data_IF_147714601289
#
_entry.id   IF_147714601289
#
_cell.length_a   1.000
_cell.length_b   1.000
_cell.length_c   1.000
_cell.angle_alpha   90.00
_cell.angle_beta   90.00
_cell.angle_gamma   90.00
#
_symmetry.space_group_name_H-M   'P 1'
#
loop_
_entity.id
_entity.type
_entity.pdbx_description
1 polymer ?
#
# COMPACT_ATOMS: atom_id res chain seq x y z
N UNK A 1 1.13 -14.45 17.61
CA UNK A 1 1.28 -15.42 16.23
C UNK A 1 0.45 -14.68 15.20
N UNK A 2 1.32 -14.89 13.92
CA UNK A 2 0.32 -14.27 12.80
C UNK A 2 -1.04 -15.34 12.52
N UNK A 3 -1.47 -14.91 12.10
CA UNK A 3 -2.81 -15.39 11.17
C UNK A 3 -2.83 -16.52 10.58
N UNK A 4 -1.37 -16.31 9.87
CA UNK A 4 -0.86 -17.48 8.75
C UNK A 4 -0.89 -19.16 9.08
N UNK A 5 -0.85 -19.26 10.54
CA UNK A 5 -0.57 -20.34 11.06
C UNK A 5 -1.78 -21.17 10.52
N UNK A 6 -2.89 -21.39 10.47
CA UNK A 6 -4.19 -21.66 10.11
C UNK A 6 -4.28 -22.31 8.92
N UNK A 7 -3.73 -21.67 7.70
CA UNK A 7 -3.69 -22.42 6.56
C UNK A 7 -2.64 -23.21 5.79
N UNK A 8 -1.10 -22.95 6.26
CA UNK A 8 -0.31 -23.85 5.81
C UNK A 8 0.26 -24.85 6.75
N UNK A 9 0.22 -26.22 6.91
CA UNK A 9 0.78 -27.40 7.50
C UNK A 9 2.08 -27.69 7.71
N UNK A 10 2.88 -26.94 6.64
CA UNK A 10 4.09 -26.23 7.19
C UNK A 10 4.98 -25.46 7.14
N UNK A 11 5.43 -24.61 8.36
CA UNK A 11 6.12 -23.26 7.90
C UNK A 11 7.50 -23.01 6.99
N UNK A 12 7.24 -21.77 6.59
CA UNK A 12 8.81 -21.23 6.00
C UNK A 12 8.80 -20.26 5.32
N UNK A 13 8.29 -18.79 6.16
CA UNK A 13 8.33 -17.56 6.20
C UNK A 13 9.97 -17.15 6.68
N UNK A 14 10.49 -16.89 5.69
CA UNK A 14 12.13 -16.78 5.88
C UNK A 14 12.22 -15.29 5.89
N UNK A 15 13.16 -14.99 7.03
CA UNK A 15 13.78 -13.21 6.76
C UNK A 15 15.49 -13.70 6.55
N UNK A 16 15.63 -12.81 5.22
CA UNK A 16 16.91 -13.01 4.67
C UNK A 16 17.76 -12.47 5.21
N UNK A 17 19.03 -12.90 5.63
CA UNK A 17 20.51 -11.87 6.38
C UNK A 17 21.57 -11.32 4.89
N UNK A 18 21.97 -9.74 5.64
CA UNK A 18 22.24 -9.34 4.73
C UNK A 18 23.96 -10.10 4.58
N UNK A 19 24.08 -10.88 3.53
CA UNK A 19 25.88 -11.01 3.08
C UNK A 19 26.20 -10.67 2.03
N UNK A 20 27.32 -10.68 2.05
CA UNK A 20 27.86 -10.06 0.61
C UNK A 20 28.52 -11.52 -0.52
N UNK A 21 27.48 -12.61 -0.19
CA UNK A 21 28.07 -13.76 -0.76
C UNK A 21 27.66 -13.75 -2.36
N UNK A 22 27.99 -13.76 -3.40
CA UNK A 22 27.35 -13.70 -4.69
C UNK A 22 26.93 -14.75 -4.59
N UNK A 23 27.26 -15.85 -3.88
CA UNK A 23 27.15 -17.82 -4.08
C UNK A 23 25.68 -18.25 -3.38
N UNK A 24 24.32 -17.51 -3.21
CA UNK A 24 23.05 -17.76 -2.52
C UNK A 24 22.17 -18.69 -3.47
N UNK A 25 22.37 -18.20 -4.55
CA UNK A 25 21.22 -18.82 -5.98
C UNK A 25 22.24 -20.75 -6.39
N UNK A 26 23.86 -20.59 -6.17
CA UNK A 26 24.28 -21.67 -6.76
C UNK A 26 24.52 -22.73 -5.83
N UNK A 27 24.15 -22.39 -4.46
CA UNK A 27 24.60 -23.12 -3.69
C UNK A 27 23.05 -23.69 -3.01
N UNK A 28 22.13 -22.87 -3.89
CA UNK A 28 20.75 -23.67 -3.46
C UNK A 28 20.44 -23.69 -1.82
N UNK A 29 20.78 -22.41 -1.13
CA UNK A 29 20.11 -22.13 0.28
C UNK A 29 19.62 -20.54 0.48
N UNK A 30 18.71 -20.50 1.46
CA UNK A 30 17.92 -19.14 2.43
C UNK A 30 18.84 -19.20 3.40
N UNK A 31 18.73 -18.10 3.67
CA UNK A 31 20.23 -18.07 5.15
C UNK A 31 18.83 -16.80 6.14
N UNK A 32 18.16 -17.66 7.23
CA UNK A 32 17.66 -16.55 8.07
C UNK A 32 18.53 -15.44 8.72
N UNK A 33 17.98 -14.15 9.20
CA UNK A 33 18.55 -13.44 10.21
C UNK A 33 19.22 -13.88 11.14
N UNK A 34 18.55 -15.48 11.73
CA UNK A 34 18.98 -16.10 12.82
C UNK A 34 19.84 -16.86 12.64
N UNK A 35 20.52 -16.56 11.54
CA UNK A 35 21.99 -17.70 11.12
C UNK A 35 21.59 -19.29 10.71
N UNK A 36 19.98 -19.55 10.42
CA UNK A 36 19.42 -21.01 10.11
C UNK A 36 19.43 -21.06 8.76
N UNK A 37 19.53 -21.96 8.15
CA UNK A 37 19.69 -21.92 6.63
C UNK A 37 18.55 -23.36 6.37
N UNK A 38 18.33 -23.55 4.87
CA UNK A 38 17.18 -23.79 4.28
C UNK A 38 18.14 -24.43 3.29
N UNK A 39 17.53 -25.37 2.65
CA UNK A 39 18.00 -26.10 1.70
C UNK A 39 16.73 -25.85 0.48
N UNK A 40 17.01 -25.75 -0.55
CA UNK A 40 15.73 -25.98 -1.46
C UNK A 40 15.81 -26.48 -3.30
N UNK A 41 14.89 -27.31 -3.33
CA UNK A 41 14.41 -27.62 -4.78
C UNK A 41 14.06 -26.26 -5.77
N UNK A 42 12.99 -25.75 -5.45
CA UNK A 42 12.48 -24.65 -5.92
C UNK A 42 12.17 -23.90 -5.00
N UNK A 43 12.46 -22.18 -4.89
CA UNK A 43 12.16 -20.99 -4.54
C UNK A 43 11.48 -20.10 -5.34
N UNK A 44 10.32 -19.55 -4.36
CA UNK A 44 9.39 -18.58 -5.08
C UNK A 44 9.73 -17.29 -3.82
N UNK A 45 10.14 -16.62 -4.60
CA UNK A 45 10.32 -14.64 -4.30
C UNK A 45 9.18 -14.02 -4.07
N UNK A 46 8.69 -13.52 -2.86
CA UNK A 46 7.50 -13.01 -3.10
C UNK A 46 7.69 -12.05 -2.11
N UNK A 47 8.54 -11.10 -1.82
CA UNK A 47 9.40 -10.03 -0.76
C UNK A 47 8.56 -8.79 -1.36
N UNK A 48 7.67 -8.68 -2.38
CA UNK A 48 7.26 -7.09 -2.87
C UNK A 48 8.20 -6.10 -2.72
N UNK A 49 7.35 -4.72 -2.33
CA UNK A 49 8.57 -4.04 -2.04
C UNK A 49 8.15 -3.29 -0.86
N UNK A 50 9.00 -2.26 -0.69
CA UNK A 50 9.66 -1.15 0.64
C UNK A 50 8.43 0.44 0.75
N UNK A 51 8.25 0.78 1.37
CA UNK A 51 8.23 2.03 1.31
C UNK A 51 9.78 3.05 0.58
N UNK A 52 9.23 3.88 -0.35
CA UNK A 52 10.62 4.68 -0.84
C UNK A 52 10.51 6.28 -0.28
N UNK A 53 11.35 7.28 0.15
CA UNK A 53 11.22 8.25 1.06
C UNK A 53 12.01 9.44 -0.24
N UNK A 54 12.61 8.82 -1.25
CA UNK A 54 12.58 9.25 -2.47
C UNK A 54 14.32 9.99 -2.39
N UNK A 55 15.01 9.79 -0.96
CA UNK A 55 15.92 10.60 -0.75
C UNK A 55 15.62 12.27 0.32
N UNK A 56 14.32 12.15 0.53
CA UNK A 56 13.66 13.56 0.85
C UNK A 56 14.02 13.56 2.42
N UNK A 57 14.78 14.76 3.20
CA UNK A 57 15.46 15.38 4.24
C UNK A 57 14.32 15.33 5.16
N UNK A 58 14.53 14.41 6.10
CA UNK A 58 13.28 13.99 7.55
C UNK A 58 12.57 13.29 6.77
N UNK A 59 12.13 13.19 5.83
CA UNK A 59 10.86 11.87 5.53
C UNK A 59 10.62 10.65 6.07
N UNK A 60 11.82 10.03 6.43
CA UNK A 60 12.37 8.73 6.72
C UNK A 60 11.80 8.81 8.72
N UNK A 61 12.02 9.54 9.01
CA UNK A 61 12.27 9.76 10.35
C UNK A 61 10.96 10.43 11.12
N UNK A 62 10.24 11.20 10.08
CA UNK A 62 9.18 12.10 10.73
C UNK A 62 7.80 11.82 10.20
N UNK A 63 8.06 11.15 9.28
CA UNK A 63 6.56 10.77 7.95
C UNK A 63 6.29 9.47 8.48
N UNK A 64 4.70 9.51 8.89
CA UNK A 64 4.08 8.43 8.91
C UNK A 64 4.15 7.51 7.91
N UNK A 65 5.05 6.36 7.60
CA UNK A 65 3.98 5.30 6.59
C UNK A 65 3.05 4.59 6.71
N UNK A 66 2.11 3.84 5.65
CA UNK A 66 1.35 3.34 5.65
C UNK A 66 1.27 1.99 4.61
N UNK A 67 2.18 1.20 5.13
CA UNK A 67 2.64 -0.23 4.45
C UNK A 67 2.15 -1.61 5.58
N UNK A 68 2.12 -1.29 6.31
CA UNK A 68 2.14 -2.25 7.33
C UNK A 68 0.92 -2.31 8.37
N UNK A 69 0.71 -3.29 9.14
CA UNK A 69 -0.37 -3.02 10.15
C UNK A 69 -0.14 -2.09 11.69
N UNK A 70 1.12 -2.76 11.93
CA UNK A 70 2.22 -1.77 12.53
C UNK A 70 1.90 0.08 12.31
N UNK A 71 2.48 -0.14 11.34
CA UNK A 71 2.27 1.79 10.83
C UNK A 71 0.58 2.01 10.75
N UNK A 72 -0.16 1.54 10.48
CA UNK A 72 -1.49 1.83 10.79
C UNK A 72 -2.28 2.30 12.12
N UNK A 73 -1.40 1.11 13.35
CA UNK A 73 -1.95 1.47 14.41
C UNK A 73 -0.70 2.64 15.10
N UNK A 74 0.28 2.79 14.64
CA UNK A 74 0.92 4.01 15.01
C UNK A 74 0.55 5.27 14.64
N UNK A 75 -0.04 5.56 12.96
CA UNK A 75 -0.75 6.27 12.87
C UNK A 75 -1.93 6.64 13.66
N UNK A 76 -2.40 5.90 13.97
CA UNK A 76 -4.03 5.94 14.81
C UNK A 76 -4.07 6.63 15.91
N UNK A 77 -2.91 6.12 16.43
CA UNK A 77 -2.25 6.46 17.95
C UNK A 77 -2.14 8.02 17.82
N UNK A 78 -1.43 8.40 16.71
CA UNK A 78 -0.66 9.97 16.60
C UNK A 78 -1.90 10.65 16.24
N UNK A 79 -2.73 10.16 15.53
CA UNK A 79 -3.90 11.14 15.09
C UNK A 79 -5.20 11.34 16.77
N UNK A 80 -5.34 10.16 16.68
CA UNK A 80 -5.99 10.39 18.81
C UNK A 80 -5.43 11.90 19.32
N UNK A 81 -4.00 11.17 19.83
CA UNK A 81 -3.40 12.17 20.53
C UNK A 81 -3.02 13.28 19.57
N UNK A 82 -3.12 13.92 18.89
CA UNK A 82 -3.05 15.01 17.95
C UNK A 82 -4.59 15.87 18.14
N UNK A 83 -5.79 15.15 18.30
CA UNK A 83 -7.09 15.51 18.19
C UNK A 83 -7.06 16.50 19.75
N UNK A 84 -6.80 15.37 20.69
CA UNK A 84 -6.95 15.33 22.34
C UNK A 84 -5.94 17.03 22.59
N UNK A 85 -4.83 16.89 22.14
CA UNK A 85 -4.02 17.73 22.76
C UNK A 85 -4.18 19.42 21.96
N UNK A 86 -4.96 19.17 20.40
CA UNK A 86 -5.81 20.41 20.08
C UNK A 86 -7.09 20.39 20.52
N UNK A 87 -8.10 19.88 21.19
CA UNK A 87 -9.17 20.05 22.18
C UNK A 87 -8.69 20.57 23.38
N UNK A 88 -7.21 20.68 23.74
CA UNK A 88 -6.96 21.16 25.19
C UNK A 88 -5.53 22.46 25.26
N UNK A 89 -5.56 22.59 23.64
CA UNK A 89 -4.84 23.76 23.71
C UNK A 89 -5.62 25.28 23.36
N UNK A 90 -5.34 26.70 24.07
CA UNK A 90 -5.58 27.59 23.91
C UNK A 90 -5.28 28.40 22.55
N UNK A 91 -4.08 28.10 22.47
CA UNK A 91 -3.48 28.90 21.00
C UNK A 91 -3.78 28.27 19.51
N UNK A 92 -4.55 29.59 19.66
CA UNK A 92 -4.56 28.97 17.58
C UNK A 92 -4.11 28.38 17.04
N UNK A 93 -2.69 28.88 17.01
CA UNK A 93 -1.37 28.84 16.13
C UNK A 93 -1.27 26.71 16.42
N UNK A 94 -0.92 26.38 18.03
CA UNK A 94 -0.44 25.29 18.19
C UNK A 94 -2.12 24.39 17.43
N UNK A 95 -3.36 24.91 17.64
CA UNK A 95 -4.15 24.06 17.37
C UNK A 95 -4.38 23.87 16.11
N UNK A 96 -3.92 25.01 15.18
CA UNK A 96 -4.03 24.68 13.14
C UNK A 96 -2.82 23.79 13.17
N UNK A 97 -2.07 23.60 13.70
CA UNK A 97 -0.77 22.92 13.17
C UNK A 97 -0.75 21.09 13.50
N UNK A 98 -1.89 21.00 14.72
CA UNK A 98 -2.23 19.91 15.23
C UNK A 98 -3.75 19.22 14.67
N UNK A 99 -4.11 20.06 13.63
CA UNK A 99 -5.53 19.41 12.78
C UNK A 99 -4.95 19.62 11.48
N UNK A 100 -3.95 19.88 11.21
CA UNK A 100 -3.97 19.80 9.61
C UNK A 100 -3.01 18.47 9.47
N UNK A 101 -3.54 17.86 8.71
CA UNK A 101 -2.76 16.65 8.66
C UNK A 101 -2.14 16.82 6.34
N UNK A 102 -1.02 16.68 6.55
CA UNK A 102 -0.05 16.76 5.24
C UNK A 102 -0.05 14.79 4.57
N UNK A 103 -0.56 14.77 3.14
CA UNK A 103 -0.78 13.36 2.65
C UNK A 103 0.74 13.76 1.61
N UNK A 104 1.56 13.01 1.35
CA UNK A 104 2.72 13.38 0.27
C UNK A 104 2.22 12.15 -0.50
N UNK A 105 2.30 12.36 -1.81
CA UNK A 105 0.81 11.42 -2.67
C UNK A 105 0.01 11.20 -3.20
N UNK A 106 -0.51 11.67 -4.50
CA UNK A 106 -1.72 11.61 -4.85
C UNK A 106 -2.03 10.27 -5.45
N UNK A 107 -1.30 8.99 -5.29
CA UNK A 107 -2.08 7.48 -5.87
C UNK A 107 -2.91 7.24 -5.27
N UNK A 108 -3.33 6.03 -5.31
CA UNK A 108 -4.64 4.82 -4.71
C UNK A 108 -4.53 4.79 -3.31
N UNK A 109 -3.29 4.74 -2.50
CA UNK A 109 -3.14 4.97 -1.23
C UNK A 109 -3.37 6.49 -0.42
N UNK A 110 -2.95 7.63 -1.13
CA UNK A 110 -3.34 8.84 -0.53
C UNK A 110 -4.56 9.25 0.18
N UNK A 111 -5.01 8.85 -1.63
CA UNK A 111 -6.65 9.27 -1.66
C UNK A 111 -7.65 8.49 -0.90
N UNK A 112 -7.52 7.04 -0.71
CA UNK A 112 -7.84 6.27 0.28
C UNK A 112 -7.82 6.84 1.46
N UNK A 113 -6.58 7.24 1.63
CA UNK A 113 -6.17 8.14 2.62
C UNK A 113 -7.15 9.26 2.70
N UNK A 114 -7.22 10.27 2.39
CA UNK A 114 -7.39 11.43 2.63
C UNK A 114 -9.17 11.59 2.83
N UNK A 115 -9.74 10.47 1.78
CA UNK A 115 -11.24 10.72 2.00
C UNK A 115 -11.48 9.70 3.14
N UNK A 116 -10.88 8.30 4.04
CA UNK A 116 -11.11 7.87 4.87
C UNK A 116 -10.90 8.41 6.35
N UNK A 117 -9.93 9.58 6.47
CA UNK A 117 -9.89 10.47 7.32
C UNK A 117 -10.44 11.81 7.48
N UNK A 118 -10.96 11.66 6.40
CA UNK A 118 -12.16 13.12 6.39
C UNK A 118 -13.06 12.74 7.23
N UNK A 119 -13.89 11.44 7.22
CA UNK A 119 -14.98 11.18 7.73
C UNK A 119 -14.59 10.70 9.50
N UNK A 120 -13.00 9.79 9.32
CA UNK A 120 -13.03 9.52 10.46
C UNK A 120 -12.44 10.75 11.83
N UNK A 121 -11.70 11.61 11.11
CA UNK A 121 -11.07 12.92 11.74
C UNK A 121 -12.17 13.33 12.59
N UNK A 122 -13.18 13.86 11.67
CA UNK A 122 -14.20 14.89 11.80
C UNK A 122 -15.47 14.38 12.91
N UNK A 123 -15.40 12.74 13.14
CA UNK A 123 -16.06 12.08 14.10
C UNK A 123 -15.81 12.01 15.07
N UNK A 124 -14.12 11.77 15.13
CA UNK A 124 -13.61 12.21 16.85
C UNK A 124 -13.17 12.67 17.28
N UNK A 125 -13.42 14.27 16.41
CA UNK A 125 -13.05 15.52 16.90
C UNK A 125 -14.23 16.00 17.43
N UNK A 126 -15.73 15.45 16.96
CA UNK A 126 -16.90 15.98 17.62
C UNK A 126 -17.42 15.26 18.79
N UNK A 127 -16.71 13.94 18.82
CA UNK A 127 -16.99 13.24 20.31
C UNK A 127 -16.14 13.82 21.43
N UNK A 128 -15.06 14.86 21.34
CA UNK A 128 -14.71 16.00 22.14
C UNK A 128 -15.29 17.13 22.47
N UNK A 129 -16.34 17.19 21.72
CA UNK A 129 -16.91 18.14 21.74
C UNK A 129 -17.04 19.56 21.23
N UNK A 130 -15.64 19.28 20.05
CA UNK A 130 -15.10 20.34 19.04
C UNK A 130 -15.59 20.46 17.24
N UNK A 131 -15.42 21.24 17.00
CA UNK A 131 -16.08 21.60 15.66
C UNK A 131 -14.74 21.13 15.26
N UNK A 132 -15.48 20.25 13.64
CA UNK A 132 -14.23 19.33 12.76
C UNK A 132 -13.91 20.36 12.02
N UNK A 133 -14.65 21.31 11.62
CA UNK A 133 -14.29 22.37 10.47
C UNK A 133 -12.93 23.43 10.75
N UNK A 134 -12.30 23.34 11.66
CA UNK A 134 -10.39 23.39 11.69
C UNK A 134 -9.54 22.39 11.10
N UNK A 135 -10.53 21.21 10.88
CA UNK A 135 -9.48 19.90 10.41
C UNK A 135 -9.00 20.28 8.84
N UNK A 136 -8.01 19.85 8.87
CA UNK A 136 -7.64 20.11 7.28
C UNK A 136 -6.69 19.31 6.77
N UNK A 137 -7.28 18.71 5.74
CA UNK A 137 -6.30 17.42 4.77
C UNK A 137 -5.52 17.89 3.60
N UNK A 138 -4.50 18.00 3.44
CA UNK A 138 -3.82 18.21 2.02
C UNK A 138 -2.86 17.35 1.61
N UNK A 139 -3.34 16.79 -0.07
CA UNK A 139 -2.60 15.43 -0.63
C UNK A 139 -1.55 16.75 -1.40
N UNK A 140 -0.22 16.61 -1.45
CA UNK A 140 0.59 17.39 -1.64
C UNK A 140 1.22 16.02 -2.93
N UNK A 141 1.08 16.68 -4.43
CA UNK A 141 1.30 15.25 -5.09
C UNK A 141 2.38 16.18 -6.36
N UNK A 142 3.29 15.47 -6.18
CA UNK A 142 4.69 16.02 -7.86
C UNK A 142 4.01 16.06 -8.83
N UNK A 143 3.05 14.88 -9.49
CA UNK A 143 2.52 15.22 -10.98
C UNK A 143 1.64 16.31 -10.44
N UNK A 144 1.05 17.08 -11.68
CA UNK A 144 -0.03 17.95 -11.99
C UNK A 144 -1.30 17.05 -11.68
N UNK A 145 -1.53 15.71 -11.99
CA UNK A 145 -2.82 15.51 -11.35
C UNK A 145 -2.37 14.06 -10.81
N UNK A 146 -3.83 13.92 -10.25
CA UNK A 146 -3.73 12.69 -8.96
C UNK A 146 -4.02 11.45 -9.92
N UNK A 147 -3.86 10.11 -9.29
CA UNK A 147 -3.35 8.98 -10.52
C UNK A 147 -2.92 8.63 -11.66
N UNK A 148 -1.80 9.58 -11.81
CA UNK A 148 -1.14 9.72 -13.09
C UNK A 148 -0.45 8.31 -12.97
N UNK A 149 -0.73 7.68 -14.34
CA UNK A 149 -0.25 6.54 -14.48
C UNK A 149 -1.04 5.05 -13.85
N UNK A 150 -1.74 5.54 -13.06
CA UNK A 150 -2.16 4.72 -12.11
C UNK A 150 -3.59 3.89 -13.19
N UNK A 151 -4.27 2.52 -12.66
CA UNK A 151 -4.98 1.85 -13.48
C UNK A 151 -6.26 2.41 -13.10
N UNK A 152 -6.23 3.30 -12.40
CA UNK A 152 -7.48 4.06 -11.65
C UNK A 152 -7.58 5.35 -12.20
N UNK A 153 -6.86 6.36 -13.11
CA UNK A 153 -6.73 7.29 -14.04
C UNK A 153 -8.26 7.48 -14.17
N UNK A 154 -9.20 7.17 -14.45
CA UNK A 154 -10.84 7.00 -14.85
C UNK A 154 -11.13 7.85 -13.75
N UNK A 155 -11.05 7.23 -12.48
CA UNK A 155 -12.19 7.57 -11.22
C UNK A 155 -11.49 8.89 -10.80
N UNK A 156 -10.90 9.43 -11.24
CA UNK A 156 -10.50 11.28 -10.84
C UNK A 156 -11.06 11.67 -10.57
N UNK A 157 -12.28 11.99 -11.34
CA UNK A 157 -13.94 12.84 -11.57
C UNK A 157 -14.72 12.36 -10.01
N UNK A 158 -14.92 11.16 -10.05
CA UNK A 158 -15.49 10.49 -8.77
C UNK A 158 -15.05 11.13 -7.31
N UNK A 159 -13.08 10.70 -7.63
CA UNK A 159 -12.56 11.57 -6.65
C UNK A 159 -12.82 12.89 -5.88
N UNK A 160 -12.90 13.84 -7.13
CA UNK A 160 -12.67 14.98 -7.15
C UNK A 160 -14.24 15.08 -6.23
N UNK A 161 -15.83 14.74 -6.95
CA UNK A 161 -16.49 15.08 -6.53
C UNK A 161 -16.65 14.50 -5.13
N UNK A 162 -15.63 13.63 -4.89
CA UNK A 162 -16.10 12.97 -3.34
C UNK A 162 -15.76 13.50 -2.44
N UNK A 163 -14.44 14.17 -2.84
CA UNK A 163 -13.92 15.76 -1.70
C UNK A 163 -14.45 16.54 -1.73
N UNK A 164 -15.12 17.08 -2.72
CA UNK A 164 -15.85 18.67 -2.86
C UNK A 164 -16.94 18.03 -1.75
N UNK A 165 -17.66 17.19 -1.23
CA UNK A 165 -18.41 16.61 -0.22
C UNK A 165 -18.27 16.32 0.81
N UNK A 166 -16.84 16.20 1.20
CA UNK A 166 -16.63 16.04 2.42
C UNK A 166 -16.69 16.82 3.43
N UNK A 167 -17.11 16.51 5.09
CA UNK A 167 -17.48 17.67 5.87
C UNK A 167 -15.95 18.13 6.40
N UNK A 168 -14.98 17.89 5.89
CA UNK A 168 -13.89 18.60 6.21
C UNK A 168 -13.08 18.96 5.22
N UNK A 169 -12.08 20.01 4.91
CA UNK A 169 -11.64 20.43 4.02
C UNK A 169 -9.96 19.36 3.21
N UNK A 170 -10.30 19.15 2.36
CA UNK A 170 -9.67 18.29 1.48
C UNK A 170 -9.13 18.57 0.47
N UNK A 171 -7.60 19.26 0.41
CA UNK A 171 -7.00 20.49 -0.61
C UNK A 171 -5.94 19.77 -1.18
N UNK A 172 -5.64 20.12 -2.78
CA UNK A 172 -5.53 19.68 -3.88
C UNK A 172 -3.97 20.34 -3.72
N UNK A 173 -2.71 19.65 -3.31
CA UNK A 173 -1.22 21.12 -3.40
C UNK A 173 -0.53 19.71 -4.65
N UNK A 174 -1.13 20.16 -6.36
CA UNK A 174 -0.33 19.61 -7.73
C UNK A 174 0.59 20.12 -8.23
N UNK A 175 1.57 19.15 -8.28
CA UNK A 175 2.83 19.77 -9.33
C UNK A 175 3.91 20.46 -7.92
N UNK A 176 3.59 19.46 -6.96
CA UNK A 176 4.33 20.14 -5.88
C UNK A 176 5.00 18.89 -5.10
N UNK A 177 6.84 19.10 -5.45
CA UNK A 177 7.62 18.30 -4.60
C UNK A 177 8.38 18.53 -3.26
N UNK A 178 7.62 17.82 -2.69
CA UNK A 178 8.30 17.66 -0.98
C UNK A 178 9.78 17.98 -1.02
N UNK A 179 10.45 18.38 -0.09
CA UNK A 179 12.40 18.96 -0.36
C UNK A 179 12.36 18.00 0.93
N UNK A 180 11.57 18.75 2.20
CA UNK A 180 12.07 18.30 3.56
C UNK A 180 10.66 17.43 4.40
N UNK A 181 11.17 16.90 5.58
CA UNK A 181 9.96 16.84 6.64
C UNK A 181 10.56 17.11 8.23
N UNK A 182 10.39 17.43 9.01
CA UNK A 182 10.39 17.88 10.22
C UNK A 182 9.37 17.53 10.90
N UNK A 183 9.54 17.42 12.47
CA UNK A 183 8.59 17.04 13.39
C UNK A 183 6.98 17.73 12.90
N UNK A 184 7.22 18.73 13.20
CA UNK A 184 6.14 20.29 13.11
C UNK A 184 5.80 20.89 11.52
N UNK A 185 6.32 20.50 10.44
CA UNK A 185 6.18 21.08 8.95
C UNK A 185 6.80 19.78 7.45
N UNK A 186 6.12 20.45 6.92
CA UNK A 186 6.61 19.67 5.43
C UNK A 186 6.74 20.69 4.73
N UNK A 187 7.76 20.87 3.31
CA UNK A 187 8.37 21.92 3.10
C UNK A 187 8.69 20.87 1.61
N UNK A 188 7.97 21.74 0.72
CA UNK A 188 7.95 21.12 -0.69
C UNK A 188 8.08 22.83 -1.90
N UNK A 189 8.57 22.18 -2.94
CA UNK A 189 8.79 23.31 -4.15
C UNK A 189 7.46 23.03 -5.18
N UNK A 190 7.21 24.13 -5.40
CA UNK A 190 6.25 24.15 -6.81
C UNK A 190 6.23 25.81 -7.39
N UNK A 191 5.98 25.85 -9.11
CA UNK A 191 6.35 26.79 -9.49
C UNK A 191 7.70 27.69 -9.13
N UNK A 192 9.03 26.93 -8.79
CA UNK A 192 10.24 27.11 -8.46
C UNK A 192 10.05 28.32 -7.07
N UNK A 193 8.94 28.22 -6.17
CA UNK A 193 9.16 28.77 -4.82
C UNK A 193 9.26 27.16 -3.67
N UNK A 194 9.75 27.67 -3.03
CA UNK A 194 9.65 26.86 -1.42
C UNK A 194 8.96 27.25 -0.03
N UNK A 195 7.84 26.42 -0.40
CA UNK A 195 6.74 27.10 0.38
C UNK A 195 6.75 25.88 1.87
N UNK A 196 6.21 25.94 2.74
CA UNK A 196 6.42 25.38 4.18
C UNK A 196 4.87 25.29 4.52
N UNK A 197 4.37 24.18 4.93
CA UNK A 197 2.76 24.05 5.80
C UNK A 197 3.24 23.52 6.93
N UNK A 198 2.80 23.97 8.30
CA UNK A 198 3.30 23.84 9.78
C UNK A 198 1.81 22.35 9.86
N UNK A 199 2.22 21.48 10.40
CA UNK A 199 1.79 20.22 10.69
C UNK A 199 2.31 19.18 11.37
N UNK A 200 2.04 18.68 12.40
CA UNK A 200 2.56 17.40 13.75
C UNK A 200 1.89 16.22 12.98
N UNK A 201 1.82 16.27 11.31
CA UNK A 201 1.21 14.26 10.86
C UNK A 201 1.41 14.48 9.48
N UNK A 202 2.28 14.29 9.04
CA UNK A 202 2.84 13.78 7.91
C UNK A 202 3.13 12.48 7.57
N UNK A 203 1.78 11.94 6.37
CA UNK A 203 1.28 10.58 6.23
C UNK A 203 2.17 10.42 5.05
N UNK A 204 2.84 9.69 4.85
CA UNK A 204 4.25 9.28 3.50
C UNK A 204 3.37 7.98 2.24
N UNK A 205 2.43 8.35 1.36
CA UNK A 205 2.31 7.59 0.90
C UNK A 205 2.84 7.27 -0.67
N UNK A 206 3.57 8.28 -1.38
CA UNK A 206 4.11 8.73 -2.14
C UNK A 206 5.64 7.29 -2.21
N UNK A 207 6.00 6.50 -3.61
CA UNK A 207 6.75 6.17 -3.68
C UNK A 207 7.03 4.36 -3.09
N UNK A 208 8.33 3.45 -3.87
CA UNK A 208 7.95 2.28 -3.44
C UNK A 208 9.35 2.13 -3.89
N UNK A 209 10.42 1.78 -2.74
CA UNK A 209 11.81 0.72 -2.79
C UNK A 209 11.73 -0.25 -3.27
N UNK A 210 12.54 -0.88 -3.64
CA UNK A 210 13.14 -2.22 -3.96
C UNK A 210 13.11 -2.81 -2.51
N UNK A 211 12.82 -4.17 -2.40
CA UNK A 211 13.20 -4.70 -0.89
C UNK A 211 14.98 -4.77 -0.67
N UNK A 212 15.21 -4.40 0.50
CA UNK A 212 16.86 -4.73 0.55
C UNK A 212 17.34 -6.18 0.36
N UNK A 213 16.73 -7.14 0.29
CA UNK A 213 16.36 -8.60 0.28
C UNK A 213 16.23 -9.05 -1.63
N UNK A 214 15.95 -8.35 -2.06
CA UNK A 214 15.69 -8.82 -3.38
C UNK A 214 17.05 -7.50 -4.04
N UNK A 215 17.16 -6.71 -3.82
CA UNK A 215 18.54 -6.04 -4.37
C UNK A 215 20.20 -6.59 -3.73
N UNK A 216 20.10 -7.44 -2.98
CA UNK A 216 21.11 -8.12 -2.48
C UNK A 216 21.22 -9.57 -3.28
N UNK A 217 20.27 -9.34 -4.39
CA UNK A 217 20.22 -10.81 -4.83
C UNK A 217 21.62 -10.81 -6.03
N UNK A 218 22.42 -11.77 -6.19
CA UNK A 218 23.01 -11.45 -7.17
C UNK A 218 22.00 -12.44 -9.12
N UNK A 219 21.63 -11.09 -9.16
CA UNK A 219 21.12 -11.52 -10.32
C UNK A 219 21.71 -10.24 -11.38
N UNK A 220 21.54 -10.70 -13.03
CA UNK A 220 22.65 -9.76 -13.23
C UNK A 220 21.95 -8.77 -13.66
N UNK A 221 22.70 -7.62 -13.89
CA UNK A 221 21.73 -6.28 -14.34
C UNK A 221 20.70 -6.49 -15.03
N UNK A 222 21.30 -6.70 -16.44
CA UNK A 222 20.11 -6.55 -17.66
C UNK A 222 19.23 -7.52 -16.89
N UNK A 223 19.06 -8.55 -16.09
CA UNK A 223 17.75 -8.82 -15.42
C UNK A 223 16.99 -8.49 -14.64
N UNK A 224 17.22 -6.96 -14.35
CA UNK A 224 16.98 -6.19 -13.57
C UNK A 224 16.29 -4.77 -13.89
N UNK A 225 15.21 -4.06 -13.56
CA UNK A 225 14.91 -3.15 -14.22
C UNK A 225 15.34 -2.07 -13.81
N UNK A 226 15.50 -0.66 -14.39
CA UNK A 226 15.63 0.73 -13.83
C UNK A 226 15.39 0.32 -12.16
N UNK A 227 14.22 0.40 -11.62
CA UNK A 227 13.67 1.10 -10.34
C UNK A 227 13.97 -0.58 -9.34
N UNK A 228 15.04 -1.83 -9.59
CA UNK A 228 15.06 -2.84 -9.55
C UNK A 228 14.45 -4.00 -9.24
N UNK A 229 13.41 -3.91 -9.68
CA UNK A 229 12.54 -5.05 -9.67
C UNK A 229 13.07 -6.31 -10.58
N UNK A 230 13.03 -7.43 -10.24
CA UNK A 230 13.10 -8.83 -10.88
C UNK A 230 12.64 -8.98 -12.17
N UNK A 231 13.09 -9.23 -13.01
CA UNK A 231 12.33 -9.36 -14.72
C UNK A 231 12.53 -11.06 -14.84
N UNK A 232 10.97 -11.45 -14.96
CA UNK A 232 10.94 -12.93 -15.06
C UNK A 232 10.29 -13.06 -16.30
N UNK A 233 10.36 -14.49 -16.45
CA UNK A 233 9.56 -15.18 -17.83
C UNK A 233 8.39 -15.25 -18.13
N UNK A 234 7.74 -15.23 -18.82
CA UNK A 234 5.89 -15.38 -18.39
C UNK A 234 5.63 -16.39 -17.87
N UNK A 235 6.52 -17.62 -17.71
CA UNK A 235 6.54 -18.55 -16.66
C UNK A 235 6.65 -17.85 -15.50
N UNK A 236 6.76 -16.68 -15.23
CA UNK A 236 7.25 -16.44 -13.84
C UNK A 236 8.73 -17.00 -13.14
N UNK A 237 9.47 -17.72 -13.64
CA UNK A 237 11.03 -17.94 -13.36
C UNK A 237 11.66 -17.00 -13.87
N UNK A 238 13.01 -16.52 -13.01
CA UNK A 238 14.31 -16.12 -12.87
C UNK A 238 14.74 -16.55 -14.31
N UNK A 239 15.10 -15.73 -15.47
CA UNK A 239 16.02 -16.31 -16.88
C UNK A 239 16.85 -16.94 -16.31
N UNK A 240 17.91 -16.70 -15.34
CA UNK A 240 19.48 -17.07 -15.16
C UNK A 240 19.19 -18.12 -14.17
N UNK A 241 17.81 -18.33 -13.33
CA UNK A 241 17.64 -19.72 -12.35
C UNK A 241 16.29 -19.99 -12.60
N UNK A 242 16.25 -21.03 -13.36
CA UNK A 242 14.78 -21.66 -13.25
C UNK A 242 13.90 -22.37 -12.37
N UNK A 243 14.81 -22.87 -11.87
CA UNK A 243 14.09 -23.04 -10.04
C UNK A 243 13.92 -22.36 -9.37
N UNK A 244 13.94 -21.08 -9.39
CA UNK A 244 13.29 -19.45 -8.96
C UNK A 244 12.23 -19.16 -9.63
N UNK A 245 11.25 -19.10 -8.78
CA UNK A 245 9.94 -18.13 -9.23
C UNK A 245 10.26 -16.74 -8.58
N UNK A 246 9.18 -16.25 -8.75
CA UNK A 246 9.41 -14.97 -8.72
C UNK A 246 7.81 -13.75 -8.54
N UNK A 247 7.05 -13.35 -7.46
CA UNK A 247 6.10 -12.84 -8.05
C UNK A 247 5.57 -11.41 -7.19
N UNK A 248 4.82 -10.93 -7.48
CA UNK A 248 4.12 -9.58 -6.96
C UNK A 248 5.01 -8.47 -7.11
N UNK A 249 5.01 -7.05 -6.73
CA UNK A 249 5.67 -6.03 -6.82
C UNK A 249 7.02 -5.91 -7.02
N UNK A 250 8.20 -7.34 -6.62
CA UNK A 250 9.17 -7.01 -6.86
C UNK A 250 9.36 -8.13 -8.29
N UNK A 251 8.60 -7.78 -9.07
CA UNK A 251 9.13 -8.73 -10.04
C UNK A 251 8.50 -7.45 -11.71
N UNK A 252 8.51 -7.77 -12.88
CA UNK A 252 8.17 -7.03 -14.28
C UNK A 252 8.04 -8.47 -15.02
N UNK A 253 7.39 -8.93 -15.64
CA UNK A 253 6.66 -9.06 -16.86
C UNK A 253 7.54 -8.90 -17.91
N UNK A 254 8.47 -9.29 -18.85
CA UNK A 254 9.68 -8.89 -19.27
C UNK A 254 8.86 -8.49 -20.68
N UNK A 255 7.68 -9.11 -20.81
CA UNK A 255 7.29 -9.51 -22.46
C UNK A 255 5.21 -8.59 -22.35
N UNK A 256 5.22 -7.66 -21.13
CA UNK A 256 3.86 -7.72 -20.88
C UNK A 256 3.84 -7.03 -19.25
N UNK A 257 4.16 -5.66 -18.96
CA UNK A 257 4.24 -5.30 -17.53
C UNK A 257 2.54 -4.74 -17.08
N UNK A 258 2.90 -5.74 -15.88
CA UNK A 258 1.56 -5.73 -14.89
C UNK A 258 1.12 -4.93 -13.78
N UNK A 259 0.01 -3.94 -13.70
CA UNK A 259 -0.01 -3.27 -12.66
C UNK A 259 0.38 -3.88 -11.37
N UNK A 260 1.19 -2.79 -10.20
CA UNK A 260 1.56 -3.56 -8.89
C UNK A 260 0.51 -3.51 -8.28
N UNK A 261 -0.34 -4.73 -8.08
CA UNK A 261 -1.94 -4.90 -7.34
C UNK A 261 -2.02 -5.94 -6.57
N UNK A 262 -2.21 -6.05 -5.57
CA UNK A 262 -2.85 -7.56 -4.73
C UNK A 262 -3.67 -8.37 -5.58
N UNK A 263 -4.55 -7.88 -6.62
CA UNK A 263 -4.67 -8.38 -7.39
C UNK A 263 -3.98 -9.84 -8.91
N UNK A 264 -3.18 -8.99 -9.34
CA UNK A 264 -1.91 -9.21 -9.66
C UNK A 264 -0.91 -10.49 -9.30
N UNK A 265 -0.41 -9.97 -8.05
CA UNK A 265 -0.21 -11.15 -7.48
C UNK A 265 -0.37 -12.39 -6.90
N UNK A 266 -1.88 -11.97 -6.32
CA UNK A 266 -2.39 -13.47 -6.33
C UNK A 266 -2.50 -14.17 -7.36
N UNK A 267 -2.96 -13.71 -8.86
CA UNK A 267 -2.81 -14.50 -10.48
C UNK A 267 -1.36 -15.32 -10.40
N UNK A 268 -0.77 -14.28 -9.94
CA UNK A 268 0.47 -15.29 -10.21
C UNK A 268 1.44 -16.01 -9.20
N UNK A 269 0.47 -16.09 -8.18
CA UNK A 269 0.45 -17.02 -7.04
C UNK A 269 0.09 -18.41 -7.53
N UNK A 270 -1.09 -18.38 -8.00
CA UNK A 270 -1.82 -19.38 -8.47
C UNK A 270 -0.61 -20.14 -9.83
N UNK A 271 -0.83 -19.25 -10.39
CA UNK A 271 0.06 -19.55 -11.89
C UNK A 271 1.65 -19.99 -11.75
N UNK A 272 2.30 -19.80 -10.57
CA UNK A 272 3.78 -20.27 -9.91
C UNK A 272 2.98 -21.44 -9.17
N UNK A 273 2.20 -22.22 -8.29
CA UNK A 273 1.88 -22.82 -7.81
C UNK A 273 1.04 -24.09 -9.21
N UNK A 274 0.45 -23.97 -10.32
CA UNK A 274 0.84 -24.54 -11.27
C UNK A 274 1.75 -25.07 -11.68
N UNK A 275 2.80 -24.38 -12.00
CA UNK A 275 3.69 -24.51 -12.75
C UNK A 275 5.08 -25.33 -11.72
N UNK A 276 4.83 -24.94 -10.67
CA UNK A 276 6.04 -26.27 -10.16
C UNK A 276 4.71 -27.42 -10.14
N UNK A 277 3.69 -27.34 -9.76
CA UNK A 277 2.71 -28.70 -10.36
C UNK A 277 3.36 -29.86 -11.33
N UNK A 278 3.54 -28.94 -12.67
CA UNK A 278 4.11 -29.56 -14.11
C UNK A 278 5.37 -29.66 -13.62
N UNK A 279 6.07 -28.99 -13.40
CA UNK A 279 7.21 -29.65 -12.79
C UNK A 279 7.54 -31.01 -12.14
N UNK A 280 7.15 -31.05 -11.16
CA UNK A 280 7.12 -31.75 -10.42
C UNK A 280 6.53 -33.57 -11.01
N UNK A 281 5.72 -33.30 -12.16
CA UNK A 281 5.15 -34.10 -13.36
C UNK A 281 5.79 -34.49 -14.33
N UNK A 282 6.85 -33.71 -14.66
CA UNK A 282 7.39 -33.63 -15.60
C UNK A 282 6.92 -33.39 -16.86
N UNK A 283 5.94 -32.20 -16.65
CA UNK A 283 5.28 -31.76 -17.60
C UNK A 283 5.46 -29.90 -18.00
N UNK A 284 5.39 -29.61 -19.20
CA UNK A 284 6.03 -28.55 -19.54
C UNK A 284 5.06 -27.29 -19.00
N UNK A 285 6.13 -26.09 -18.60
CA UNK A 285 5.34 -24.80 -17.99
C UNK A 285 4.28 -24.25 -18.67
N UNK A 286 3.51 -23.48 -18.41
CA UNK A 286 2.47 -22.79 -18.59
C UNK A 286 3.07 -21.05 -18.25
N UNK A 287 2.50 -20.23 -19.63
CA UNK A 287 2.52 -18.68 -18.97
C UNK A 287 1.64 -18.26 -17.99
N UNK A 288 1.72 -17.70 -17.62
CA UNK A 288 0.82 -16.44 -16.05
C UNK A 288 0.04 -15.90 -17.51
N UNK A 289 -1.50 -16.08 -17.03
CA UNK A 289 -2.48 -15.23 -17.74
C UNK A 289 -3.10 -15.02 -16.55
N UNK A 290 -2.48 -12.96 -16.44
CA UNK A 290 -3.33 -12.44 -15.48
C UNK A 290 -4.58 -12.27 -16.25
N UNK A 291 -5.59 -11.86 -15.61
CA UNK A 291 -6.98 -10.99 -16.05
C UNK A 291 -7.52 -9.55 -15.64
N UNK A 292 -7.05 -8.82 -15.42
CA UNK A 292 -7.64 -7.55 -14.50
C UNK A 292 -9.02 -7.56 -14.56
N UNK A 293 -9.97 -7.79 -13.33
CA UNK A 293 -11.10 -7.59 -12.86
C UNK A 293 -11.34 -6.54 -12.94
N UNK A 294 -11.02 -5.35 -12.71
CA UNK A 294 -11.59 -3.58 -12.70
C UNK A 294 -10.71 -3.24 -11.86
N UNK A 295 -11.03 -2.33 -10.88
CA UNK A 295 -11.00 -1.46 -10.00
C UNK A 295 -11.62 -1.18 -8.82
N UNK A 296 -11.59 -0.65 -7.88
CA UNK A 296 -12.15 -0.21 -6.94
C UNK A 296 -11.23 0.52 -5.80
N UNK A 297 -11.98 1.90 -5.20
CA UNK A 297 -11.34 2.62 -4.29
C UNK A 297 -11.96 3.24 -3.17
N UNK A 298 -11.61 3.78 -1.89
CA UNK A 298 -12.56 3.89 -0.59
C UNK A 298 -12.53 5.28 -1.02
N UNK A 299 -13.15 6.08 -0.73
CA UNK A 299 -13.40 7.73 -1.08
C UNK A 299 -13.93 7.99 0.24
N UNK A 300 -14.30 7.36 1.69
CA UNK A 300 -15.02 7.83 2.89
C UNK A 300 -14.98 6.67 3.56
N UNK A 301 -15.60 6.70 4.46
CA UNK A 301 -16.60 5.60 5.31
C UNK A 301 -17.97 5.37 4.66
N UNK A 302 -17.89 4.39 4.80
CA UNK A 302 -19.41 3.70 3.77
C UNK A 302 -19.18 4.45 2.50
N UNK A 303 -18.40 5.33 1.78
CA UNK A 303 -18.33 5.58 0.23
C UNK A 303 -17.06 5.22 -0.56
N UNK A 304 -17.30 4.57 -1.52
CA UNK A 304 -16.40 4.01 -2.52
C UNK A 304 -16.82 4.34 -4.02
N UNK A 305 -15.90 4.24 -4.90
CA UNK A 305 -16.23 4.02 -6.19
C UNK A 305 -15.54 2.62 -6.29
N UNK A 306 -15.90 1.94 -7.34
CA UNK A 306 -16.27 0.12 -7.81
C UNK A 306 -16.46 0.69 -9.26
N UNK A 307 -14.90 0.02 -10.05
CA UNK A 307 -15.21 0.16 -11.83
C UNK A 307 -14.99 -1.54 -11.93
N UNK A 308 -15.93 -2.01 -12.37
CA UNK A 308 -16.39 -3.38 -12.52
C UNK A 308 -15.68 -4.03 -13.90
N UNK A 309 -14.75 -4.58 -13.94
CA UNK A 309 -14.35 -4.87 -15.50
C UNK A 309 -14.23 -3.96 -16.25
N UNK A 310 -13.64 -2.91 -16.15
CA UNK A 310 -13.37 -1.51 -17.28
C UNK A 310 -14.60 -1.17 -17.79
N UNK A 311 -15.74 -1.55 -17.13
CA UNK A 311 -17.51 -1.23 -18.06
C UNK A 311 -18.36 -0.44 -17.14
N UNK A 312 -18.01 -0.83 -15.64
CA UNK A 312 -19.25 0.38 -15.34
C UNK A 312 -18.64 0.72 -14.30
N UNK A 313 -19.05 1.84 -13.52
CA UNK A 313 -18.44 2.60 -13.02
C UNK A 313 -19.99 2.70 -12.19
N UNK A 314 -19.99 2.13 -10.78
CA UNK A 314 -20.97 2.09 -9.64
C UNK A 314 -19.97 3.24 -8.22
N UNK A 315 -20.37 4.29 -7.86
CA UNK A 315 -20.26 5.24 -7.28
C UNK A 315 -20.64 5.26 -5.61
N UNK A 316 -20.59 5.83 -4.38
CA UNK A 316 -21.14 6.03 -3.20
C UNK A 316 -21.31 5.08 -2.53
N UNK A 317 -22.29 4.58 -1.79
CA UNK A 317 -22.59 3.47 -0.87
C UNK A 317 -22.95 2.03 -1.71
N UNK A 318 -23.63 2.35 -3.18
CA UNK A 318 -23.67 1.22 -3.64
C UNK A 318 -22.57 0.76 -4.08
N UNK A 319 -21.30 1.34 -4.79
CA UNK A 319 -19.84 1.27 -4.50
C UNK A 319 -19.41 0.30 -3.77
N UNK A 320 -19.22 1.11 -2.51
CA UNK A 320 -19.27 0.47 -1.11
C UNK A 320 -19.36 -1.04 -0.64
N UNK A 321 -20.96 -1.36 -0.84
CA UNK A 321 -21.28 -2.42 -1.06
C UNK A 321 -20.17 -3.32 -1.88
N UNK A 322 -20.25 -3.31 -3.14
CA UNK A 322 -19.57 -3.95 -4.13
C UNK A 322 -18.70 -4.11 -3.90
N UNK A 323 -18.04 -3.11 -3.02
CA UNK A 323 -15.92 -3.47 -2.77
C UNK A 323 -15.87 -4.57 -1.12
N UNK A 324 -17.22 -4.30 -0.45
CA UNK A 324 -17.13 -5.17 0.44
C UNK A 324 -17.36 -6.91 0.25
N UNK A 325 -18.30 -6.97 -0.64
CA UNK A 325 -18.40 -8.17 -0.97
C UNK A 325 -17.52 -8.84 -2.23
N UNK A 326 -16.85 -7.88 -3.09
CA UNK A 326 -15.53 -8.51 -3.54
C UNK A 326 -14.44 -8.68 -2.83
N UNK A 327 -14.61 -7.86 -1.88
CA UNK A 327 -13.21 -8.64 -0.47
C UNK A 327 -13.53 -9.60 0.01
N UNK A 328 -14.61 -9.48 0.37
CA UNK A 328 -15.27 -11.05 0.87
C UNK A 328 -15.01 -12.35 0.18
N UNK A 329 -15.15 -12.22 -1.22
CA UNK A 329 -14.96 -13.33 -1.86
C UNK A 329 -13.06 -13.78 -2.34
N UNK A 330 -12.31 -12.43 -1.89
CA UNK A 330 -10.98 -12.73 -2.81
C UNK A 330 -10.17 -12.48 -0.75
N UNK A 331 -10.68 -12.73 0.21
CA UNK A 331 -10.19 -13.41 1.05
C UNK A 331 -9.78 -14.89 1.00
N UNK A 332 -8.55 -15.25 1.53
CA UNK A 332 -7.80 -16.58 1.36
C UNK A 332 -8.72 -17.40 2.33
N UNK A 333 -9.23 -19.15 1.66
CA UNK A 333 -10.82 -19.09 2.27
C UNK A 333 -10.34 -20.37 3.29
N UNK A 334 -9.20 -19.94 4.22
CA UNK A 334 -9.00 -20.96 5.50
C UNK A 334 -8.90 -20.07 6.54
N UNK A 335 -9.29 -18.81 6.18
CA UNK A 335 -9.42 -17.55 7.06
C UNK A 335 -11.09 -17.65 7.82
N UNK A 336 -11.67 -18.72 8.22
CA UNK A 336 -13.05 -18.58 8.98
C UNK A 336 -12.14 -18.45 10.34
N UNK A 337 -11.74 -17.73 10.61
CA UNK A 337 -12.04 -16.79 12.05
C UNK A 337 -13.39 -15.80 11.64
N UNK A 338 -14.55 -16.87 11.18
CA UNK A 338 -15.99 -16.04 11.05
C UNK A 338 -15.99 -14.94 11.87
N UNK A 339 -15.30 -14.81 13.32
CA UNK A 339 -15.05 -13.77 13.90
C UNK A 339 -14.31 -12.54 13.21
N UNK A 340 -13.56 -12.50 12.84
CA UNK A 340 -12.51 -11.30 12.15
C UNK A 340 -13.42 -11.02 10.85
N UNK A 341 -13.85 -11.67 10.44
CA UNK A 341 -14.86 -11.17 9.24
C UNK A 341 -16.22 -10.89 9.22
N UNK A 342 -17.02 -11.46 10.39
CA UNK A 342 -17.55 -10.94 11.26
C UNK A 342 -17.84 -9.29 11.96
N UNK A 343 -16.63 -9.40 12.90
CA UNK A 343 -16.37 -8.33 13.20
C UNK A 343 -16.39 -7.24 12.22
N UNK A 344 -14.95 -7.28 11.04
CA UNK A 344 -15.00 -6.63 10.00
C UNK A 344 -16.22 -6.12 9.35
N UNK A 345 -17.00 -6.90 9.42
CA UNK A 345 -18.60 -6.65 8.66
C UNK A 345 -19.55 -6.01 9.93
N UNK A 346 -19.36 -6.66 10.95
CA UNK A 346 -20.01 -6.11 12.40
C UNK A 346 -19.43 -4.30 12.71
N UNK A 347 -18.11 -3.96 12.76
CA UNK A 347 -17.63 -3.19 12.32
C UNK A 347 -17.98 -1.95 11.22
N UNK A 348 -17.88 -2.28 10.21
CA UNK A 348 -18.22 -2.10 8.96
C UNK A 348 -20.03 -1.48 8.59
N UNK A 349 -20.52 -2.27 8.66
CA UNK A 349 -21.85 -2.38 8.65
C UNK A 349 -22.71 -2.24 10.23
N UNK A 350 -22.07 -2.85 10.86
CA UNK A 350 -22.93 -2.20 12.50
C UNK A 350 -21.88 -1.12 13.02
N UNK A 351 -21.16 0.06 12.94
CA UNK A 351 -20.93 1.56 13.45
C UNK A 351 -20.71 1.20 14.83
N UNK A 352 -18.92 0.34 14.77
CA UNK A 352 -18.56 0.53 16.25
C UNK A 352 -17.68 1.94 15.82
N UNK A 353 -18.10 2.99 14.90
CA UNK A 353 -17.22 4.04 15.42
C UNK A 353 -17.68 4.83 16.63
N UNK A 354 -17.75 3.97 17.63
CA UNK A 354 -18.27 4.27 19.63
C UNK A 354 -17.24 3.82 19.92
N UNK A 355 -16.05 2.60 19.97
CA UNK A 355 -15.21 3.00 21.29
C UNK A 355 -13.87 3.84 20.95
#
# INVERSE_FOLDING_TARGET
>A
MSPVSGTIKRKSHYFFRRSSDSDRFTRKKVYLASDIHYDYDNLVLALGRKAGFFRVEGAQEYAFPFKTKEDAETLRQHLQQCLKKASQTEDETTRKTLLTFAIVGGGPTGIEMAGTLGDLLANWYQKLDQSAQEIRILIINRPQELLQGDINVHLREAVSQAFAKSSISIELILGASVTKVTPDSVTYEQNGQTLTIETNTTIWSAGTATNPLIENLAISPENRTKNGSLKVLPTLQLPEFPEVFAAGDCTMLSSDPLPATAQVAYQQGKAIAHNLNAMIKGHSLTPAQVKLRGSMMKLGIEKSVANIFDRFEVTGHSGHLIREGTYLQLLPTPIHDFKVTTNWIVDEIFHRHSQ
#
